data_IF_543672375677
#
_entry.id   IF_543672375677
#
_cell.length_a   1.000
_cell.length_b   1.000
_cell.length_c   1.000
_cell.angle_alpha   90.00
_cell.angle_beta   90.00
_cell.angle_gamma   90.00
#
_symmetry.space_group_name_H-M   'P 1'
#
loop_
_entity.id
_entity.type
_entity.pdbx_description
1 polymer ?
#
# COMPACT_ATOMS: atom_id res chain seq x y z
N UNK A 1 3.09 11.19 -33.86
CA UNK A 1 4.18 10.53 -33.13
C UNK A 1 3.69 9.28 -32.71
N UNK A 2 4.34 7.62 -32.44
CA UNK A 2 4.16 6.81 -32.07
C UNK A 2 4.15 6.91 -30.59
N UNK A 3 3.73 6.71 -29.47
CA UNK A 3 3.93 6.38 -27.81
C UNK A 3 4.86 5.23 -27.85
N UNK A 4 5.95 5.39 -27.00
CA UNK A 4 7.47 4.85 -26.69
C UNK A 4 7.03 4.27 -25.39
N UNK A 5 5.82 3.68 -24.81
CA UNK A 5 5.29 3.67 -23.91
C UNK A 5 4.06 2.52 -23.83
N UNK A 6 3.77 1.57 -23.20
CA UNK A 6 2.60 0.85 -22.82
C UNK A 6 2.11 1.33 -22.09
N UNK A 7 0.45 1.70 -22.29
CA UNK A 7 -0.78 2.39 -21.56
C UNK A 7 -1.08 0.94 -20.69
N UNK A 8 -1.05 0.60 -19.45
CA UNK A 8 -1.51 -0.36 -18.80
C UNK A 8 -2.84 -0.23 -18.12
N UNK A 9 -3.60 -1.10 -18.25
CA UNK A 9 -5.08 -0.73 -17.34
C UNK A 9 -5.22 -2.01 -16.45
N UNK A 10 -5.30 -1.19 -14.84
CA UNK A 10 -5.22 -2.70 -13.62
C UNK A 10 -6.02 -3.96 -14.73
N UNK A 11 -5.23 -5.00 -14.30
CA UNK A 11 -5.33 -6.09 -14.41
C UNK A 11 -4.88 -7.24 -13.52
N UNK A 12 -5.11 -8.47 -13.83
CA UNK A 12 -4.63 -9.61 -12.68
C UNK A 12 -2.91 -9.73 -12.99
N UNK A 13 -2.22 -9.86 -14.24
CA UNK A 13 -1.17 -9.67 -14.17
C UNK A 13 0.08 -8.29 -12.96
N UNK A 14 -0.99 -7.21 -13.18
CA UNK A 14 -0.27 -5.80 -12.24
C UNK A 14 -0.62 -6.07 -11.20
N UNK A 15 -1.59 -6.67 -10.85
CA UNK A 15 -2.03 -7.12 -9.38
C UNK A 15 -1.01 -7.98 -8.94
N UNK A 16 -0.29 -9.22 -9.69
CA UNK A 16 0.41 -10.33 -9.46
C UNK A 16 1.78 -9.70 -8.66
N UNK A 17 2.13 -8.60 -10.04
CA UNK A 17 3.32 -7.65 -9.58
C UNK A 17 3.42 -7.09 -8.32
N UNK A 18 2.11 -6.17 -8.58
CA UNK A 18 1.88 -5.29 -7.07
C UNK A 18 2.15 -6.19 -5.91
N UNK A 19 1.77 -7.14 -5.49
CA UNK A 19 1.67 -8.12 -4.21
C UNK A 19 3.15 -8.83 -4.17
N UNK A 20 3.86 -9.19 -4.95
CA UNK A 20 5.42 -9.84 -4.86
C UNK A 20 6.14 -8.07 -4.52
N UNK A 21 5.70 -7.02 -4.94
CA UNK A 21 6.65 -6.05 -4.48
C UNK A 21 6.05 -5.56 -2.82
N UNK A 22 4.88 -5.54 -2.76
CA UNK A 22 4.26 -5.38 -1.50
C UNK A 22 4.99 -6.55 -0.10
N UNK A 23 5.21 -7.68 -0.68
CA UNK A 23 5.32 -8.35 0.63
C UNK A 23 7.37 -8.26 0.65
N UNK A 24 7.99 -7.52 -0.16
CA UNK A 24 9.39 -7.21 -0.03
C UNK A 24 9.38 -5.54 0.85
N UNK A 25 7.98 -5.02 0.33
CA UNK A 25 8.02 -3.06 1.15
C UNK A 25 7.56 -3.68 2.90
N UNK A 26 6.36 -4.42 3.10
CA UNK A 26 6.47 -4.85 4.18
C UNK A 26 7.61 -5.28 5.03
N UNK A 27 8.38 -6.10 4.28
CA UNK A 27 9.48 -6.90 4.73
C UNK A 27 10.25 -5.91 5.89
N UNK A 28 10.42 -4.94 4.52
CA UNK A 28 11.41 -3.77 4.66
C UNK A 28 10.91 -2.85 5.96
N UNK A 29 10.17 -2.76 6.05
CA UNK A 29 9.72 -1.25 6.74
C UNK A 29 9.35 -2.33 8.32
N UNK A 30 8.59 -3.44 8.43
CA UNK A 30 8.38 -3.60 9.57
C UNK A 30 8.89 -4.95 10.10
N UNK A 31 10.13 -6.15 9.65
CA UNK A 31 10.96 -6.90 9.69
C UNK A 31 9.99 -7.90 10.54
N UNK A 32 10.63 -9.17 11.55
CA UNK A 32 9.66 -9.90 11.77
C UNK A 32 8.97 -8.85 13.37
N UNK A 33 10.21 -8.00 13.46
CA UNK A 33 8.96 -7.73 15.23
C UNK A 33 8.17 -6.64 15.81
N UNK A 34 7.84 -6.17 14.17
CA UNK A 34 6.43 -5.31 14.14
C UNK A 34 6.87 -3.88 14.30
N UNK A 35 6.16 -3.03 14.18
CA UNK A 35 5.98 -1.56 14.52
C UNK A 35 5.87 -1.35 16.20
N UNK A 36 6.94 -1.43 16.89
CA UNK A 36 7.45 -1.90 18.04
C UNK A 36 6.88 -0.11 18.93
N UNK A 37 6.49 1.48 18.46
CA UNK A 37 6.35 2.42 18.74
C UNK A 37 4.86 2.11 18.95
N UNK A 38 3.78 1.64 17.78
CA UNK A 38 2.15 1.19 17.86
C UNK A 38 2.03 0.05 19.06
N UNK A 39 3.36 -1.17 19.12
CA UNK A 39 3.56 -2.12 20.12
C UNK A 39 3.01 -1.24 21.82
N UNK A 40 4.10 -0.34 21.69
CA UNK A 40 4.40 -0.05 22.89
C UNK A 40 3.37 1.04 23.31
N UNK A 41 2.95 2.06 22.86
CA UNK A 41 2.34 2.70 23.00
C UNK A 41 0.53 2.78 22.68
N UNK A 42 0.01 1.54 21.76
CA UNK A 42 -1.23 1.54 21.31
C UNK A 42 -2.10 0.64 22.11
N UNK A 43 -3.14 0.60 22.43
CA UNK A 43 -3.72 -0.94 22.92
C UNK A 43 -4.05 -1.73 21.61
N UNK A 44 -4.19 -3.19 22.26
CA UNK A 44 -4.25 -4.07 20.78
C UNK A 44 -5.74 -3.74 20.50
N UNK A 45 -6.60 -3.03 21.20
CA UNK A 45 -8.20 -2.94 20.61
C UNK A 45 -8.54 -2.29 20.73
N UNK A 46 -7.92 -0.97 20.57
CA UNK A 46 -8.03 0.34 20.12
C UNK A 46 -8.44 0.44 18.13
N UNK A 47 -9.68 0.86 18.15
CA UNK A 47 -10.13 1.40 16.63
C UNK A 47 -10.15 2.70 16.40
N UNK A 48 -9.44 2.89 14.92
CA UNK A 48 -8.98 3.85 14.58
C UNK A 48 -9.49 4.32 13.19
N UNK A 49 -9.98 5.69 13.01
CA UNK A 49 -10.54 5.96 11.59
C UNK A 49 -8.90 7.03 10.87
N UNK A 50 -9.21 6.58 9.69
CA UNK A 50 -7.55 7.96 9.37
C UNK A 50 -8.75 7.52 7.59
N UNK A 51 -7.60 9.12 7.64
CA UNK A 51 -8.42 9.30 5.89
C UNK A 51 -6.95 9.72 4.92
N UNK A 52 -6.64 9.24 3.39
CA UNK A 52 -5.43 10.11 2.86
C UNK A 52 -5.81 10.95 2.41
N UNK A 53 -5.03 11.87 2.40
CA UNK A 53 -5.30 13.41 2.27
C UNK A 53 -4.28 14.05 1.04
N UNK A 54 -4.89 14.32 -0.20
CA UNK A 54 -3.76 15.00 -1.07
C UNK A 54 -3.34 16.43 -0.50
N UNK A 55 -1.65 16.93 -0.95
CA UNK A 55 -1.61 17.72 0.27
C UNK A 55 -1.61 18.72 -1.53
N UNK A 56 -1.66 18.31 -2.08
CA UNK A 56 -1.19 19.07 -3.88
C UNK A 56 -2.51 18.76 -5.20
N UNK A 57 -2.83 19.83 -5.91
CA UNK A 57 -3.14 19.01 -7.14
C UNK A 57 -2.47 18.12 -7.95
N UNK A 58 -3.06 17.17 -8.55
CA UNK A 58 -2.61 16.15 -9.25
C UNK A 58 -3.75 14.85 -9.77
N UNK A 59 -2.83 13.86 -10.38
CA UNK A 59 -3.60 12.67 -10.71
C UNK A 59 -3.37 11.24 -9.93
N UNK A 60 -4.70 10.84 -9.41
CA UNK A 60 -4.86 10.23 -8.66
C UNK A 60 -4.56 8.86 -9.19
N UNK A 61 -3.46 7.87 -9.10
CA UNK A 61 -3.21 6.37 -9.41
C UNK A 61 -3.14 5.41 -8.29
N UNK A 62 -3.14 3.86 -8.39
CA UNK A 62 -3.09 2.61 -7.43
C UNK A 62 -4.42 2.85 -6.53
N UNK A 63 -5.03 3.49 -6.99
CA UNK A 63 -6.31 3.21 -6.11
C UNK A 63 -6.83 1.82 -5.77
N UNK A 64 -6.75 0.58 -6.61
CA UNK A 64 -7.24 -0.84 -6.60
C UNK A 64 -6.05 -1.28 -5.53
N UNK A 65 -4.96 -0.59 -5.06
CA UNK A 65 -3.98 -1.20 -4.44
C UNK A 65 -4.63 -0.89 -3.10
N UNK A 66 -4.99 0.07 -2.56
CA UNK A 66 -5.31 0.08 -1.58
C UNK A 66 -6.09 -1.01 -0.33
N UNK A 67 -6.87 -1.58 -0.49
CA UNK A 67 -7.32 -2.62 -0.24
C UNK A 67 -6.90 -4.08 0.55
N UNK A 68 -5.70 -3.81 -1.27
CA UNK A 68 -4.82 -5.04 -1.09
C UNK A 68 -3.49 -4.99 0.18
N UNK A 69 -3.09 -3.55 0.31
CA UNK A 69 -2.51 -3.28 1.33
C UNK A 69 -3.00 -3.03 3.01
N UNK A 70 -3.99 -2.64 3.39
CA UNK A 70 -4.74 -2.74 4.60
C UNK A 70 -5.21 -3.98 5.04
N UNK A 71 -5.12 -5.44 3.69
CA UNK A 71 -5.42 -6.29 3.94
C UNK A 71 -4.19 -7.16 4.32
N UNK A 72 -3.12 -6.67 4.26
CA UNK A 72 -1.66 -7.11 4.20
C UNK A 72 -1.09 -6.63 5.21
N UNK A 73 -1.11 -6.06 6.35
CA UNK A 73 -0.88 -5.38 7.50
C UNK A 73 -1.92 -5.49 8.78
N UNK A 74 -2.49 -6.13 8.76
CA UNK A 74 -3.76 -6.71 9.71
C UNK A 74 -2.81 -7.68 10.70
#
# INVERSE_FOLDING_TARGET
MARDYQTITWCSAVEDDFRSLLDIAIREDIESIGDLTSLSLIPETAVGRAAVVSRSEGLIAGMPTVDIICSAVS
#
